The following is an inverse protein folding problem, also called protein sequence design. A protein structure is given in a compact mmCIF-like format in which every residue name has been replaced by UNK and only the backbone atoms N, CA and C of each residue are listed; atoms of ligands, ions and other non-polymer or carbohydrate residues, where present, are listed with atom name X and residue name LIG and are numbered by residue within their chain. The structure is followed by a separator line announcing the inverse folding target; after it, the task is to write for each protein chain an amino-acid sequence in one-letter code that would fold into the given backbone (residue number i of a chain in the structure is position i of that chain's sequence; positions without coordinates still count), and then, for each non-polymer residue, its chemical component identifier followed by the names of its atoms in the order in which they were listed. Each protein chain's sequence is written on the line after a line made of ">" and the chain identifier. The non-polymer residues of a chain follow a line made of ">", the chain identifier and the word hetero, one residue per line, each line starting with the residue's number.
data_IF_058789452335
#
_entry.id   IF_058789452335
#
_cell.length_a   1.000
_cell.length_b   1.000
_cell.length_c   1.000
_cell.angle_alpha   90.00
_cell.angle_beta   90.00
_cell.angle_gamma   90.00
#
_symmetry.space_group_name_H-M   'P 1'
#
loop_
_entity.id
_entity.type
_entity.pdbx_description
1 polymer ?
#
# COMPACT_ATOMS: atom_id res chain seq x y z
N UNK A 1 -34.78 22.45 22.22
CA UNK A 1 -34.09 23.42 22.89
C UNK A 1 -32.92 22.87 23.73
N UNK A 2 -33.09 21.84 24.50
CA UNK A 2 -31.46 21.14 24.55
C UNK A 2 -30.33 19.97 23.55
N UNK A 3 -31.08 19.71 22.78
CA UNK A 3 -30.36 19.11 21.50
C UNK A 3 -29.72 20.25 20.62
N UNK A 4 -30.33 21.33 20.58
CA UNK A 4 -29.27 22.49 19.62
C UNK A 4 -28.44 22.88 20.53
N UNK A 5 -28.60 23.01 21.72
CA UNK A 5 -27.47 22.92 22.86
C UNK A 5 -26.15 22.64 22.81
N UNK A 6 -26.25 20.91 22.53
CA UNK A 6 -25.43 19.96 22.47
C UNK A 6 -24.58 20.56 21.06
N UNK A 7 -25.21 20.40 19.86
CA UNK A 7 -24.58 20.77 18.68
C UNK A 7 -23.77 21.89 18.62
N UNK A 8 -24.28 23.20 19.38
CA UNK A 8 -23.33 23.98 19.70
C UNK A 8 -21.95 24.00 20.82
N UNK A 9 -22.33 23.02 21.64
CA UNK A 9 -21.49 22.34 22.22
C UNK A 9 -19.88 21.90 21.73
N UNK A 10 -20.73 20.58 20.48
CA UNK A 10 -19.72 19.83 19.95
C UNK A 10 -18.86 20.45 18.87
N UNK A 11 -19.89 21.69 17.90
CA UNK A 11 -19.33 22.76 16.94
C UNK A 11 -18.14 23.77 17.52
N UNK A 12 -18.86 24.14 18.90
CA UNK A 12 -17.91 24.73 19.30
C UNK A 12 -16.50 24.41 19.85
N UNK A 13 -16.71 23.18 20.45
CA UNK A 13 -15.41 22.26 20.76
C UNK A 13 -14.32 21.70 19.56
N UNK A 14 -15.05 21.34 18.36
CA UNK A 14 -14.55 21.58 17.06
C UNK A 14 -14.00 22.84 16.57
N UNK A 15 -14.64 23.93 17.12
CA UNK A 15 -13.64 25.29 16.43
C UNK A 15 -12.76 25.42 17.88
N UNK A 16 -12.77 25.15 18.85
CA UNK A 16 -11.31 25.31 19.56
C UNK A 16 -10.35 24.18 19.39
N UNK A 17 -10.33 23.35 18.45
CA UNK A 17 -9.59 22.04 18.74
C UNK A 17 -8.62 22.74 17.41
N UNK A 18 -9.06 23.82 16.50
CA UNK A 18 -7.96 24.14 15.58
C UNK A 18 -6.83 25.39 15.91
N UNK A 19 -6.82 25.79 17.44
CA UNK A 19 -6.07 27.29 18.09
C UNK A 19 -5.28 26.06 19.21
N UNK A 20 -3.53 26.33 18.79
CA UNK A 20 -2.55 25.87 20.07
C UNK A 20 -2.82 24.55 20.56
N UNK A 21 -1.94 23.79 20.08
CA UNK A 21 -1.14 22.54 20.52
C UNK A 21 -1.79 22.08 21.73
N UNK A 22 -2.92 21.74 21.68
CA UNK A 22 -3.38 21.15 22.50
C UNK A 22 -3.33 19.32 23.08
N UNK A 23 -2.37 18.72 23.83
CA UNK A 23 -2.12 17.39 24.38
C UNK A 23 -3.22 16.20 24.05
N UNK A 24 -4.42 17.15 24.28
CA UNK A 24 -5.95 16.27 24.54
C UNK A 24 -5.65 15.71 22.64
N UNK A 25 -5.60 16.55 22.02
CA UNK A 25 -5.91 15.91 20.53
C UNK A 25 -4.91 14.67 20.38
N UNK A 26 -3.62 15.06 20.94
CA UNK A 26 -2.68 14.21 20.36
C UNK A 26 -2.72 12.51 21.20
N UNK A 27 -3.54 12.74 22.59
CA UNK A 27 -4.18 11.63 22.92
C UNK A 27 -5.61 11.06 22.24
N UNK A 28 -6.27 11.76 21.93
CA UNK A 28 -7.34 10.92 20.90
C UNK A 28 -7.06 10.57 19.69
N UNK A 29 -5.77 11.35 19.50
CA UNK A 29 -4.85 10.53 18.16
C UNK A 29 -4.25 9.72 17.70
N UNK A 30 -3.75 9.16 19.12
CA UNK A 30 -2.94 8.48 19.81
C UNK A 30 -3.66 7.08 19.85
N UNK A 31 -5.00 7.33 20.82
CA UNK A 31 -5.95 6.28 20.65
C UNK A 31 -6.30 5.90 19.72
N UNK A 32 -6.81 6.79 18.55
CA UNK A 32 -7.22 6.56 16.84
C UNK A 32 -6.39 5.89 16.27
N UNK A 33 -4.97 5.80 16.75
CA UNK A 33 -4.03 5.60 16.02
C UNK A 33 -3.96 6.36 14.34
N UNK A 34 -4.05 7.48 14.50
CA UNK A 34 -3.82 9.01 13.03
C UNK A 34 -2.80 9.41 13.88
N UNK A 35 -2.10 9.23 12.69
CA UNK A 35 -0.67 9.44 12.35
C UNK A 35 -0.75 11.06 11.79
N UNK A 36 -0.12 11.84 12.81
CA UNK A 36 0.05 13.25 12.70
C UNK A 36 0.99 13.77 12.03
N UNK A 37 2.44 12.61 12.16
CA UNK A 37 3.67 13.65 11.55
C UNK A 37 3.39 13.67 10.19
N UNK A 38 3.93 15.43 9.59
CA UNK A 38 3.94 15.50 8.54
C UNK A 38 5.65 15.19 7.91
N UNK A 39 5.66 13.72 7.43
CA UNK A 39 6.55 13.20 6.97
C UNK A 39 7.41 13.80 5.26
N UNK A 40 6.78 14.73 4.81
CA UNK A 40 6.91 15.63 3.78
C UNK A 40 8.26 16.63 4.36
N UNK A 41 7.66 16.94 5.38
CA UNK A 41 8.30 18.48 5.68
C UNK A 41 9.51 17.94 7.03
N UNK A 42 9.85 16.55 6.82
CA UNK A 42 11.14 16.57 7.70
C UNK A 42 12.34 16.72 7.36
N UNK A 43 13.46 17.08 7.65
CA UNK A 43 14.62 17.30 7.39
C UNK A 43 15.39 16.39 7.05
N UNK A 44 15.89 16.47 6.02
CA UNK A 44 17.08 15.46 5.12
C UNK A 44 18.48 15.50 6.26
N UNK A 45 18.30 14.32 6.65
CA UNK A 45 19.58 14.18 7.01
C UNK A 45 20.55 13.30 6.23
N UNK A 46 20.51 12.63 5.07
CA UNK A 46 21.36 12.05 4.11
C UNK A 46 20.76 12.31 2.67
N UNK A 47 21.46 12.77 1.52
CA UNK A 47 21.03 12.51 0.21
C UNK A 47 21.54 10.57 0.10
N UNK A 48 20.94 9.90 -0.56
CA UNK A 48 21.71 8.70 -0.81
C UNK A 48 22.33 8.80 -1.85
N UNK A 49 22.96 7.69 -2.28
CA UNK A 49 23.37 7.36 -3.83
C UNK A 49 22.44 6.88 -4.34
N UNK A 50 22.28 6.74 -5.90
CA UNK A 50 21.86 5.56 -6.58
C UNK A 50 22.25 3.93 -6.76
N UNK A 51 23.34 4.03 -6.41
CA UNK A 51 23.91 2.74 -5.86
C UNK A 51 23.93 2.09 -4.46
N UNK A 52 23.11 3.03 -3.85
CA UNK A 52 23.27 2.45 -2.42
C UNK A 52 21.96 1.15 -2.47
N UNK A 53 22.66 0.14 -1.60
CA UNK A 53 21.94 -0.45 -1.43
C UNK A 53 20.16 -0.77 -0.42
N UNK A 54 20.38 0.30 0.26
CA UNK A 54 18.85 0.93 0.80
C UNK A 54 18.33 1.41 -0.14
N UNK A 55 18.51 2.31 -1.78
CA UNK A 55 17.64 2.86 -2.44
C UNK A 55 17.63 1.82 -3.86
N UNK A 56 18.17 0.70 -3.79
CA UNK A 56 18.28 -0.68 -4.96
C UNK A 56 16.86 -0.80 -3.76
N UNK A 57 16.92 -1.24 -2.84
CA UNK A 57 16.13 -2.16 -2.25
C UNK A 57 14.25 -1.35 -2.37
N UNK A 58 14.61 -0.47 -1.91
CA UNK A 58 13.15 0.47 -1.99
C UNK A 58 12.50 0.98 -3.09
N UNK A 59 13.46 0.57 -4.75
CA UNK A 59 13.27 0.32 -5.92
C UNK A 59 12.32 -1.00 -5.97
N UNK A 60 13.11 -1.61 -5.38
CA UNK A 60 12.28 -2.95 -5.88
C UNK A 60 10.82 -2.99 -4.73
N UNK A 61 11.01 -2.57 -3.77
CA UNK A 61 9.48 -2.26 -2.83
C UNK A 61 8.43 -1.76 -3.71
N UNK A 62 9.10 -0.13 -4.63
CA UNK A 62 8.34 0.72 -4.87
C UNK A 62 7.54 0.18 -6.41
N UNK A 63 7.89 -1.12 -6.58
CA UNK A 63 7.24 -2.11 -7.98
C UNK A 63 5.77 -2.83 -7.58
N UNK A 64 5.34 -2.81 -6.08
CA UNK A 64 4.32 -3.71 -6.16
C UNK A 64 2.98 -2.30 -6.42
N UNK A 65 3.35 -1.27 -5.85
CA UNK A 65 2.22 -0.13 -6.71
C UNK A 65 1.79 -0.26 -8.09
N UNK A 66 2.33 -1.43 -8.75
CA UNK A 66 1.83 -1.19 -10.11
C UNK A 66 0.63 -2.26 -10.55
N UNK A 67 -0.09 -1.89 -11.08
CA UNK A 67 -1.53 -2.74 -11.62
C UNK A 67 -1.81 -2.01 -13.17
N UNK A 68 -1.04 -3.64 -13.86
CA UNK A 68 -1.38 -3.68 -15.51
C UNK A 68 -0.74 -2.32 -15.96
N UNK A 69 -1.58 -1.27 -16.01
CA UNK A 69 -0.63 -0.17 -17.10
C UNK A 69 -0.94 1.17 -15.89
N UNK A 70 -1.06 0.99 -14.67
CA UNK A 70 -1.16 2.19 -14.10
C UNK A 70 -0.65 2.18 -12.48
N UNK A 71 -0.46 3.44 -12.15
CA UNK A 71 0.16 3.16 -10.95
C UNK A 71 -0.80 3.99 -9.55
N UNK A 72 -0.78 3.38 -8.59
CA UNK A 72 -1.85 3.73 -7.63
C UNK A 72 -1.75 4.51 -6.77
N UNK A 73 -1.76 5.74 -6.72
CA UNK A 73 -1.49 6.70 -5.74
C UNK A 73 -2.28 7.00 -4.57
N UNK A 74 -1.62 7.35 -3.19
CA UNK A 74 -2.82 7.25 -2.26
C UNK A 74 -2.01 8.14 -0.96
N UNK A 75 -2.39 8.58 -0.30
CA UNK A 75 -2.40 9.51 0.59
C UNK A 75 -2.05 8.97 2.26
N UNK A 76 -2.56 8.13 2.24
CA UNK A 76 -2.68 6.92 3.97
C UNK A 76 -3.05 5.81 3.74
N UNK A 77 -2.30 4.71 4.31
CA UNK A 77 -3.02 3.64 4.15
C UNK A 77 -4.61 3.43 4.86
N UNK A 78 -5.15 4.21 5.61
CA UNK A 78 -6.19 3.81 5.82
C UNK A 78 -7.24 4.27 4.70
N UNK A 79 -7.04 5.44 3.56
CA UNK A 79 -7.85 5.77 2.35
C UNK A 79 -7.99 4.64 1.37
N UNK A 80 -6.85 3.67 1.73
CA UNK A 80 -6.79 2.87 0.72
C UNK A 80 -6.61 1.47 1.01
N UNK A 81 -6.72 0.64 2.26
CA UNK A 81 -7.27 -0.52 2.18
C UNK A 81 -8.23 -1.46 1.58
N UNK A 82 -9.02 -0.22 0.81
CA UNK A 82 -10.25 -1.02 -0.49
C UNK A 82 -9.97 -1.43 -2.25
N UNK A 83 -8.16 -0.42 -1.97
CA UNK A 83 -8.03 0.15 -3.32
C UNK A 83 -6.37 -0.91 -3.94
N UNK A 84 -5.89 -1.66 -2.99
CA UNK A 84 -4.78 -2.35 -3.02
C UNK A 84 -5.29 -3.95 -2.99
N UNK A 85 -6.51 -4.29 -2.66
CA UNK A 85 -6.45 -5.60 -3.03
C UNK A 85 -6.12 -5.85 -4.01
N UNK A 86 -6.43 -5.41 -5.60
CA UNK A 86 -6.19 -6.14 -6.56
C UNK A 86 -4.65 -5.30 -6.93
N UNK A 87 -3.84 -4.71 -6.43
CA UNK A 87 -2.45 -4.14 -6.81
C UNK A 87 -1.76 -5.62 -6.03
N UNK A 88 -2.19 -5.68 -4.72
CA UNK A 88 -1.35 -6.74 -3.86
C UNK A 88 -1.39 -8.06 -4.20
N UNK A 89 -2.66 -8.64 -4.96
CA UNK A 89 -2.67 -9.99 -5.55
C UNK A 89 -2.67 -10.17 -6.86
N UNK A 90 -2.60 -9.07 -7.58
CA UNK A 90 -1.51 -8.92 -9.32
C UNK A 90 -0.24 -8.57 -8.84
N UNK A 91 0.37 -8.44 -7.80
CA UNK A 91 2.02 -8.90 -7.71
C UNK A 91 2.13 -10.10 -7.11
N UNK A 92 1.31 -10.57 -5.78
CA UNK A 92 1.40 -12.03 -5.31
C UNK A 92 1.48 -13.23 -6.58
N UNK A 93 -0.02 -12.64 -7.54
CA UNK A 93 0.04 -13.92 -8.72
C UNK A 93 1.03 -13.66 -9.53
N UNK A 94 1.34 -12.53 -9.82
CA UNK A 94 2.80 -12.29 -10.82
C UNK A 94 4.28 -12.96 -9.95
N UNK A 95 4.52 -12.81 -9.16
CA UNK A 95 5.79 -13.14 -8.23
C UNK A 95 6.22 -14.48 -7.52
N UNK A 96 4.83 -15.12 -7.06
CA UNK A 96 4.65 -16.31 -6.36
C UNK A 96 4.07 -16.93 -7.33
N UNK A 97 3.70 -16.85 -8.68
CA UNK A 97 2.64 -17.70 -9.26
C UNK A 97 2.99 -19.24 -9.40
N UNK A 98 4.21 -19.81 -9.08
CA UNK A 98 4.59 -21.11 -9.04
C UNK A 98 3.81 -21.71 -7.54
N UNK A 99 4.29 -21.19 -6.22
CA UNK A 99 3.81 -21.39 -5.31
C UNK A 99 2.13 -21.39 -4.94
N UNK A 100 1.68 -20.77 -5.85
CA UNK A 100 0.15 -20.81 -5.48
C UNK A 100 -0.85 -21.49 -6.76
N UNK A 101 -0.16 -22.18 -7.56
CA UNK A 101 -0.49 -23.25 -8.80
C UNK A 101 -0.22 -24.33 -8.21
N UNK A 102 1.32 -24.41 -7.48
CA UNK A 102 1.39 -25.78 -6.78
C UNK A 102 0.91 -26.26 -5.27
N UNK A 103 -0.01 -25.21 -4.25
CA UNK A 103 -0.18 -25.86 -3.44
C UNK A 103 -1.86 -26.77 -3.42
N UNK A 104 -1.30 -28.17 -3.61
CA UNK A 104 -2.65 -29.26 -3.35
C UNK A 104 -3.40 -29.46 -2.46
N UNK A 105 -2.98 -29.44 -1.45
CA UNK A 105 -3.37 -29.07 -0.07
C UNK A 105 -4.64 -27.96 -0.72
N UNK A 106 -4.47 -27.06 -0.65
CA UNK A 106 -5.75 -26.07 -1.62
C UNK A 106 -6.34 -26.23 -2.65
N UNK A 107 -6.22 -26.65 -3.27
CA UNK A 107 -6.75 -27.04 -4.85
C UNK A 107 -7.25 -28.30 -4.98
N UNK A 108 -7.47 -29.29 -3.52
CA UNK A 108 -7.94 -30.39 -3.58
C UNK A 108 -9.09 -29.62 -2.96
N UNK A 109 -9.15 -28.88 -1.68
CA UNK A 109 -10.04 -28.61 -0.51
C UNK A 109 -10.98 -27.43 -1.83
N UNK A 110 -10.42 -26.90 -2.65
CA UNK A 110 -11.04 -25.90 -3.38
C UNK A 110 -12.33 -26.58 -3.99
N UNK A 111 -11.82 -27.88 -5.13
CA UNK A 111 -12.72 -28.77 -5.78
C UNK A 111 -13.43 -29.23 -5.00
N UNK A 112 -13.24 -29.43 -3.57
CA UNK A 112 -14.40 -29.96 -2.63
C UNK A 112 -15.29 -29.20 -2.29
N UNK A 113 -15.14 -27.67 -2.30
CA UNK A 113 -16.29 -26.90 -1.65
C UNK A 113 -16.81 -26.20 -3.27
N UNK A 114 -16.17 -25.70 -4.24
CA UNK A 114 -16.54 -25.13 -5.21
C UNK A 114 -15.99 -26.27 -6.91
N UNK A 115 -16.54 -27.33 -6.90
CA UNK A 115 -16.69 -27.85 -7.45
C UNK A 115 -16.91 -27.13 -9.57
N UNK A 116 -17.91 -26.55 -9.08
CA UNK A 116 -18.35 -25.38 -10.50
C UNK A 116 -17.55 -24.86 -11.32
N UNK A 117 -16.33 -24.76 -10.28
CA UNK A 117 -15.00 -23.85 -10.68
C UNK A 117 -13.86 -24.25 -11.07
N UNK A 118 -13.44 -24.04 -12.31
CA UNK A 118 -11.82 -24.60 -12.71
C UNK A 118 -10.80 -23.60 -12.18
N UNK A 119 -9.84 -23.04 -11.46
CA UNK A 119 -8.73 -22.14 -11.02
C UNK A 119 -7.47 -22.69 -11.61
N UNK A 120 -6.56 -21.88 -11.41
CA UNK A 120 -5.28 -22.52 -11.81
C UNK A 120 -4.60 -22.05 -10.62
N UNK A 121 -4.44 -21.13 -9.91
CA UNK A 121 -4.11 -20.53 -8.90
C UNK A 121 -5.21 -19.56 -7.79
N UNK A 122 -4.87 -20.16 -6.43
CA UNK A 122 -5.14 -19.90 -4.98
C UNK A 122 -4.29 -18.97 -4.20
N UNK A 123 -4.61 -17.71 -4.26
CA UNK A 123 -3.95 -17.12 -3.29
C UNK A 123 -4.74 -16.72 -1.90
N UNK A 124 -4.03 -17.19 -0.71
CA UNK A 124 -4.40 -17.42 -0.22
C UNK A 124 -4.85 -15.73 0.72
N UNK A 125 -5.58 -15.53 1.64
CA UNK A 125 -5.66 -14.74 2.49
C UNK A 125 -4.83 -13.91 3.37
N UNK A 126 -4.02 -15.16 4.37
CA UNK A 126 -2.97 -15.02 5.14
C UNK A 126 -1.65 -14.77 4.06
N UNK A 127 -1.54 -14.82 3.26
CA UNK A 127 -0.02 -14.34 2.24
C UNK A 127 -0.69 -12.79 1.97
N UNK A 128 -2.15 -12.31 1.47
CA UNK A 128 -2.15 -11.01 0.93
C UNK A 128 -2.76 -10.27 2.25
N UNK A 129 -2.96 -10.81 3.21
CA UNK A 129 -2.90 -10.18 5.01
C UNK A 129 -1.24 -9.94 5.22
N UNK A 130 -0.83 -10.65 5.12
CA UNK A 130 0.84 -10.71 5.42
C UNK A 130 1.81 -9.90 4.15
N UNK A 131 1.13 -9.33 3.25
CA UNK A 131 1.76 -8.67 2.31
C UNK A 131 1.07 -7.44 2.15
N UNK A 132 0.38 -7.04 2.62
CA UNK A 132 -0.36 -5.45 2.92
C UNK A 132 0.37 -5.01 4.24
N UNK A 133 0.65 -6.10 5.15
CA UNK A 133 1.68 -5.51 6.26
C UNK A 133 3.07 -5.22 6.20
N UNK A 134 3.47 -5.97 5.72
CA UNK A 134 5.18 -6.10 5.29
C UNK A 134 5.24 -4.42 4.51
N UNK A 135 4.25 -4.51 3.54
CA UNK A 135 4.52 -3.65 2.49
C UNK A 135 4.12 -1.97 2.50
N UNK A 136 2.52 -2.21 3.62
CA UNK A 136 2.05 -0.53 3.66
C UNK A 136 1.68 -0.54 5.26
N UNK A 137 2.34 -1.48 6.27
CA UNK A 137 2.47 -1.08 7.69
C UNK A 137 1.09 -1.25 8.02
N UNK A 138 0.24 -1.93 7.54
CA UNK A 138 -0.76 -2.39 8.20
C UNK A 138 -0.60 -2.54 9.22
N UNK A 139 -1.41 -2.20 10.59
CA UNK A 139 -1.59 -3.21 11.96
C UNK A 139 -2.50 -3.29 12.29
N UNK A 140 -4.12 -2.75 10.82
CA UNK A 140 -4.98 -3.27 11.24
C UNK A 140 -5.65 -4.39 10.01
N UNK A 141 -6.74 -4.73 10.42
CA UNK A 141 -7.28 -6.13 9.72
C UNK A 141 -7.30 -5.66 8.20
N UNK A 142 -6.51 -6.32 7.17
CA UNK A 142 -7.05 -6.27 5.72
C UNK A 142 -8.03 -6.79 5.41
N UNK A 143 -8.90 -5.63 4.41
CA UNK A 143 -9.96 -5.78 3.66
C UNK A 143 -10.15 -7.18 3.49
N UNK A 144 -10.95 -7.80 3.29
CA UNK A 144 -10.72 -9.01 2.53
C UNK A 144 -12.12 -8.48 1.89
N UNK A 145 -12.52 -8.65 0.23
CA UNK A 145 -13.64 -8.65 -0.41
C UNK A 145 -13.35 -8.81 -1.49
N UNK A 146 -14.63 -9.54 -2.62
CA UNK A 146 -14.10 -9.58 -3.91
C UNK A 146 -14.09 -8.08 -4.73
N UNK A 147 -13.51 -8.27 -5.49
CA UNK A 147 -13.12 -6.97 -6.50
C UNK A 147 -13.47 -7.08 -8.18
N UNK A 148 -13.74 -6.65 -8.98
CA UNK A 148 -13.90 -6.94 -10.35
C UNK A 148 -12.73 -7.96 -10.92
N UNK A 149 -11.57 -7.81 -10.53
CA UNK A 149 -10.48 -8.71 -10.71
C UNK A 149 -10.01 -10.04 -10.20
N UNK A 150 -10.48 -10.22 -8.69
CA UNK A 150 -10.22 -11.36 -7.48
C UNK A 150 -11.73 -11.08 -7.17
N UNK A 151 -12.17 -12.36 -6.60
CA UNK A 151 -12.89 -12.88 -6.46
C UNK A 151 -12.33 -13.97 -5.01
N UNK A 152 -12.65 -13.29 -3.89
CA UNK A 152 -13.04 -13.79 -2.56
C UNK A 152 -13.76 -15.33 -1.88
N UNK A 153 -12.93 -16.11 -1.71
CA UNK A 153 -13.65 -17.41 -1.48
C UNK A 153 -13.39 -18.10 0.16
N UNK A 154 -14.89 -17.39 0.39
CA UNK A 154 -15.14 -17.54 1.59
C UNK A 154 -14.70 -19.17 2.53
N UNK A 155 -15.45 -20.10 1.72
CA UNK A 155 -14.91 -21.60 2.72
C UNK A 155 -13.96 -22.59 2.25
N UNK A 156 -12.95 -21.18 1.48
CA UNK A 156 -11.67 -22.14 1.61
C UNK A 156 -10.45 -20.97 2.31
N UNK A 157 -11.22 -19.70 2.35
CA UNK A 157 -10.11 -18.19 3.19
C UNK A 157 -9.01 -17.86 2.04
N UNK A 158 -9.52 -18.12 0.62
CA UNK A 158 -8.71 -17.57 -0.71
C UNK A 158 -9.28 -16.72 -1.54
N UNK A 159 -8.03 -16.04 -2.54
CA UNK A 159 -8.32 -15.82 -3.66
C UNK A 159 -8.49 -16.22 -4.92
N UNK A 160 -8.97 -15.83 -6.11
CA UNK A 160 -9.15 -16.48 -7.08
C UNK A 160 -8.87 -15.16 -8.43
N UNK A 161 -8.20 -15.26 -9.26
CA UNK A 161 -8.25 -14.80 -10.44
C UNK A 161 -10.05 -15.02 -11.17
N UNK A 162 -10.42 -13.95 -11.40
CA UNK A 162 -11.65 -14.00 -12.03
C UNK A 162 -11.23 -13.22 -13.52
N UNK A 163 -10.66 -11.72 -13.63
CA UNK A 163 -10.62 -11.05 -14.36
C UNK A 163 -8.83 -11.34 -15.39
N UNK A 164 -8.77 -10.97 -16.02
CA UNK A 164 -7.28 -10.99 -17.13
C UNK A 164 -6.70 -10.15 -16.44
N UNK A 165 -6.06 -10.50 -16.20
CA UNK A 165 -4.30 -9.46 -15.23
C UNK A 165 -3.40 -9.18 -16.43
N UNK A 166 -2.66 -8.23 -16.43
CA UNK A 166 -1.70 -7.77 -17.07
C UNK A 166 -0.40 -7.96 -16.07
N UNK A 167 0.42 -8.53 -16.70
CA UNK A 167 1.71 -8.63 -15.72
C UNK A 167 2.49 -7.54 -15.45
N UNK A 168 2.92 -6.84 -14.25
CA UNK A 168 2.96 -5.71 -14.23
C UNK A 168 4.88 -5.59 -13.76
N UNK A 169 5.23 -6.06 -15.16
CA UNK A 169 6.75 -6.01 -15.59
C UNK A 169 7.07 -4.28 -15.90
N UNK A 170 7.27 -3.36 -14.78
CA UNK A 170 8.09 -2.34 -14.65
C UNK A 170 9.24 -1.92 -14.55
N UNK A 171 10.28 -1.41 -15.53
CA UNK A 171 11.46 -1.05 -15.23
C UNK A 171 11.15 0.70 -13.97
N UNK A 172 11.96 0.55 -12.66
CA UNK A 172 12.15 1.65 -11.99
C UNK A 172 13.62 2.40 -12.33
N UNK A 173 13.13 3.85 -12.26
CA UNK A 173 14.75 4.34 -12.41
C UNK A 173 14.36 5.13 -11.23
N UNK A 174 15.55 5.50 -10.22
CA UNK A 174 15.21 6.36 -9.08
C UNK A 174 15.95 7.68 -9.51
N UNK A 175 15.33 9.15 -9.57
CA UNK A 175 16.11 10.37 -9.66
C UNK A 175 16.47 10.68 -8.26
N UNK A 176 16.12 10.55 -7.26
CA UNK A 176 16.22 11.52 -5.99
C UNK A 176 15.58 10.38 -4.98
N UNK A 177 17.03 10.31 -3.96
CA UNK A 177 17.09 9.39 -2.42
C UNK A 177 16.86 10.44 -1.66
N UNK A 178 16.28 10.51 -0.66
CA UNK A 178 16.47 10.99 0.75
C UNK A 178 16.39 10.26 2.14
N UNK A 179 17.60 10.30 3.25
CA UNK A 179 17.22 9.65 3.79
C UNK A 179 16.72 10.63 5.22
N UNK A 180 15.56 10.41 5.68
CA UNK A 180 15.11 11.62 6.98
C UNK A 180 15.13 10.78 8.53
N UNK A 181 14.56 11.30 9.50
CA UNK A 181 15.07 10.79 11.12
C UNK A 181 13.94 9.38 10.87
N UNK A 182 12.87 9.29 9.85
CA UNK A 182 11.81 8.52 10.45
C UNK A 182 11.19 7.81 9.11
N UNK A 183 12.07 8.64 7.97
CA UNK A 183 11.74 7.77 6.46
C UNK A 183 12.90 7.97 5.62
N UNK A 184 12.43 7.54 4.51
CA UNK A 184 13.02 7.41 2.75
C UNK A 184 11.97 7.92 2.36
N UNK A 185 12.73 8.94 1.46
CA UNK A 185 12.04 9.67 0.12
C UNK A 185 12.67 9.50 -0.88
N UNK A 186 11.87 8.78 -2.02
CA UNK A 186 12.36 8.76 -3.40
C UNK A 186 11.06 9.30 -4.08
N UNK A 187 11.94 9.93 -5.10
CA UNK A 187 12.08 10.22 -6.59
C UNK A 187 11.88 8.79 -7.76
N UNK A 188 11.10 8.98 -8.10
CA UNK A 188 11.05 7.68 -9.26
C UNK A 188 10.28 7.62 -10.33
N UNK A 189 10.69 7.19 -11.41
CA UNK A 189 9.83 7.31 -12.67
C UNK A 189 9.76 5.71 -13.13
N UNK A 190 8.47 4.89 -13.84
CA UNK A 190 7.98 3.79 -14.40
C UNK A 190 8.19 3.85 -15.37
N UNK A 191 8.95 2.35 -15.78
CA UNK A 191 8.83 2.60 -17.56
C UNK A 191 8.05 1.28 -17.72
N UNK A 192 7.80 1.13 -19.08
CA UNK A 192 6.72 -0.04 -19.49
C UNK A 192 7.21 -0.42 -20.96
N UNK A 193 7.98 -1.03 -21.35
CA UNK A 193 8.39 -1.78 -22.27
C UNK A 193 9.13 0.03 -23.10
N UNK A 194 9.52 0.60 -22.38
CA UNK A 194 10.53 2.10 -22.56
C UNK A 194 9.42 3.10 -22.48
N UNK A 195 8.27 2.77 -22.76
CA UNK A 195 7.34 4.15 -22.34
C UNK A 195 7.25 4.29 -20.90
N UNK A 196 7.20 5.80 -20.75
CA UNK A 196 7.38 6.10 -19.45
C UNK A 196 5.98 6.00 -18.48
N UNK A 197 5.45 5.56 -17.27
CA UNK A 197 4.15 5.65 -16.90
C UNK A 197 3.90 6.68 -16.01
N UNK A 198 4.98 7.56 -15.74
CA UNK A 198 4.95 8.61 -15.10
C UNK A 198 5.81 8.58 -13.65
N UNK A 199 6.25 10.25 -13.71
CA UNK A 199 7.33 10.13 -12.14
C UNK A 199 6.31 10.58 -10.81
N UNK A 200 7.01 9.78 -9.77
CA UNK A 200 5.65 9.41 -8.32
C UNK A 200 6.97 9.48 -7.19
N UNK A 201 6.70 10.14 -6.53
CA UNK A 201 6.87 10.32 -4.81
C UNK A 201 6.85 9.16 -3.89
N UNK A 202 7.36 8.69 -3.73
CA UNK A 202 7.45 7.83 -2.40
C UNK A 202 7.73 8.52 -1.16
N UNK A 203 6.81 8.31 -0.45
CA UNK A 203 7.72 8.13 1.55
C UNK A 203 7.37 6.71 1.65
N UNK A 204 8.41 6.36 2.52
CA UNK A 204 8.88 5.21 3.02
C UNK A 204 9.01 5.54 4.47
N UNK A 205 7.78 5.19 5.54
CA UNK A 205 8.38 4.62 6.98
C UNK A 205 9.48 3.76 7.25
N UNK A 206 10.60 4.41 8.19
CA UNK A 206 11.40 3.25 8.81
C UNK A 206 10.46 2.52 9.54
N UNK A 207 10.87 1.36 9.69
CA UNK A 207 10.34 0.11 11.07
C UNK A 207 11.75 -0.34 11.83
N UNK A 208 11.43 -0.32 13.02
CA UNK A 208 12.08 -0.73 14.20
C UNK A 208 12.36 -2.39 13.58
N UNK A 209 13.69 -2.19 13.60
CA UNK A 209 14.18 -3.67 13.38
C UNK A 209 13.83 -4.57 12.19
N UNK A 210 13.13 -3.96 10.82
CA UNK A 210 12.73 -4.18 9.74
C UNK A 210 12.63 -3.60 8.60
N UNK A 211 11.86 -4.34 7.62
CA UNK A 211 11.33 -3.67 6.44
C UNK A 211 10.55 -1.90 6.55
N UNK A 212 11.76 -0.82 5.85
CA UNK A 212 10.37 0.07 5.60
C UNK A 212 9.17 -0.58 4.57
N UNK A 213 8.59 0.78 4.83
CA UNK A 213 6.94 0.11 4.31
C UNK A 213 6.69 1.71 3.88
N UNK A 214 6.03 1.14 2.41
CA UNK A 214 5.40 2.43 2.07
C UNK A 214 4.32 3.30 2.72
N UNK A 215 4.55 4.51 2.89
CA UNK A 215 3.44 5.01 3.91
C UNK A 215 2.79 6.45 2.46
N UNK A 216 3.08 6.84 1.96
CA UNK A 216 2.79 7.65 0.59
C UNK A 216 3.23 7.47 -0.89
N UNK A 217 2.47 7.39 -1.46
CA UNK A 217 2.47 7.18 -3.11
C UNK A 217 1.93 8.71 -3.77
N UNK A 218 2.70 9.69 -4.04
CA UNK A 218 2.18 10.54 -5.02
C UNK A 218 2.59 10.81 -6.35
N UNK A 219 1.79 11.64 -7.33
CA UNK A 219 2.42 11.96 -8.67
C UNK A 219 3.26 12.83 -8.29
N UNK A 220 4.59 12.90 -8.99
CA UNK A 220 5.21 13.64 -8.67
C UNK A 220 4.75 14.88 -9.82
N UNK A 221 5.34 16.27 -9.49
CA UNK A 221 5.10 17.41 -10.27
C UNK A 221 6.40 17.80 -11.22
N UNK A 222 7.76 16.96 -10.50
CA UNK A 222 9.18 16.61 -11.61
C UNK A 222 8.78 15.98 -12.65
N UNK A 223 8.92 16.06 -13.47
CA UNK A 223 9.05 15.44 -14.84
C UNK A 223 10.51 14.91 -15.45
N UNK A 224 10.94 13.76 -15.55
CA UNK A 224 12.06 13.15 -15.77
C UNK A 224 12.33 12.81 -17.35
N UNK A 225 13.12 13.34 -18.36
CA UNK A 225 13.43 12.68 -19.59
C UNK A 225 13.76 11.29 -19.59
N UNK A 226 13.73 10.35 -20.33
CA UNK A 226 14.88 9.65 -20.27
C UNK A 226 15.94 10.17 -21.41
#
# INVERSE_FOLDING_TARGET
>A
MKKILIYIIVAAAAMSLCSCGGRFGDVICDILGIDKNDYSAEATVTVLAEDDEVVSRLAELSKIVCFGDEVITFDSFSDCAGDYVDVVLNYLAGTFYSRYSADRQMMDLFSEKYPELSVNTLIPVSDYENTVYTYFGGNRKATVRSTAMYSYLEKIDAFIQVGQTTECSVDVTVHEAEETESTYRLTVSFYKNSASAGTYDFIFRKRDGGDPYIWRLSKSSKVYGK
#
